data_IF_748266875049
#
_entry.id   IF_748266875049
#
_cell.length_a   1.000
_cell.length_b   1.000
_cell.length_c   1.000
_cell.angle_alpha   90.00
_cell.angle_beta   90.00
_cell.angle_gamma   90.00
#
_symmetry.space_group_name_H-M   'P 1'
#
loop_
_entity.id
_entity.type
_entity.pdbx_description
1 polymer ?
#
# COMPACT_ATOMS: atom_id res chain seq x y z
N UNK A 1 -1.34 18.41 -14.46
CA UNK A 1 -0.81 16.83 -14.82
C UNK A 1 -1.60 16.85 -13.24
N UNK A 2 -1.54 15.37 -13.16
CA UNK A 2 -2.18 14.65 -11.82
C UNK A 2 -1.22 13.65 -11.45
N UNK A 3 -1.12 13.82 -10.40
CA UNK A 3 0.23 13.55 -9.39
C UNK A 3 -0.51 12.46 -8.47
N UNK A 4 0.28 10.79 -8.74
CA UNK A 4 -0.26 10.22 -7.78
C UNK A 4 0.69 9.19 -6.92
N UNK A 5 0.53 9.30 -5.66
CA UNK A 5 1.94 8.33 -5.03
C UNK A 5 0.84 7.21 -4.94
N UNK A 6 2.01 6.51 -5.10
CA UNK A 6 1.96 4.96 -4.96
C UNK A 6 2.78 4.33 -3.88
N UNK A 7 2.06 3.75 -2.92
CA UNK A 7 2.62 2.89 -1.80
C UNK A 7 2.79 1.23 -1.50
N UNK A 8 3.95 0.50 -2.10
CA UNK A 8 4.28 -0.87 -2.22
C UNK A 8 3.90 -1.28 -1.19
N UNK A 9 3.59 -2.25 -0.50
CA UNK A 9 2.49 -2.87 0.45
C UNK A 9 2.81 -4.33 0.36
N UNK A 10 4.26 -5.02 0.49
CA UNK A 10 3.75 -6.40 -0.16
C UNK A 10 3.39 -7.09 1.40
N UNK A 11 2.99 -8.54 1.39
CA UNK A 11 2.83 -9.53 2.59
C UNK A 11 4.03 -10.13 3.06
N UNK A 12 5.01 -10.16 2.14
CA UNK A 12 6.04 -11.12 2.31
C UNK A 12 6.77 -10.39 2.78
N UNK A 13 8.10 -11.14 3.80
CA UNK A 13 8.94 -10.18 5.09
C UNK A 13 9.34 -11.42 5.77
N UNK A 14 10.83 -11.42 5.48
CA UNK A 14 11.54 -12.58 6.58
C UNK A 14 11.59 -11.94 7.89
N UNK A 15 11.71 -10.96 8.17
CA UNK A 15 12.16 -10.40 10.12
C UNK A 15 11.00 -10.06 10.15
N UNK A 16 9.65 -9.59 9.76
CA UNK A 16 8.34 -9.66 10.15
C UNK A 16 7.18 -9.36 9.08
N UNK A 17 6.74 -10.88 8.72
CA UNK A 17 5.53 -11.33 8.17
C UNK A 17 4.35 -10.82 8.37
N UNK A 18 3.59 -10.21 7.58
CA UNK A 18 2.39 -9.28 7.52
C UNK A 18 2.71 -7.61 7.96
N UNK A 19 4.00 -7.62 7.77
CA UNK A 19 4.31 -6.11 8.35
C UNK A 19 2.87 -4.80 8.26
N UNK A 20 2.26 -4.97 6.51
CA UNK A 20 1.36 -3.85 6.40
C UNK A 20 -0.06 -4.08 7.41
N UNK A 21 0.09 -5.55 7.87
CA UNK A 21 -1.15 -5.64 8.60
C UNK A 21 -0.98 -5.60 9.80
N UNK A 22 0.43 -5.55 10.37
CA UNK A 22 0.62 -5.11 12.02
C UNK A 22 0.03 -4.35 12.53
N UNK A 23 -0.76 -4.34 13.68
CA UNK A 23 -1.56 -3.66 14.30
C UNK A 23 -0.67 -2.35 14.91
N UNK A 24 -0.24 -0.79 14.81
CA UNK A 24 -0.02 -0.20 15.62
C UNK A 24 -1.05 0.89 15.94
N UNK A 25 -1.38 1.47 17.68
CA UNK A 25 -2.38 1.67 18.21
C UNK A 25 -3.41 1.64 17.38
N UNK A 26 -3.65 0.32 17.34
CA UNK A 26 -5.27 -0.13 16.76
C UNK A 26 -5.50 0.11 15.54
N UNK A 27 -4.91 0.40 14.75
CA UNK A 27 -4.78 0.70 12.91
C UNK A 27 -3.48 -0.08 12.02
N UNK A 28 -4.01 -0.91 11.27
CA UNK A 28 -2.54 -1.61 10.64
C UNK A 28 -1.66 -0.97 10.26
N UNK A 29 -0.54 -1.06 10.13
CA UNK A 29 0.76 -0.46 9.43
C UNK A 29 0.48 0.55 8.01
N UNK A 30 0.18 -0.09 7.39
CA UNK A 30 -0.42 0.49 6.22
C UNK A 30 -1.55 1.43 5.86
N UNK A 31 -2.51 1.73 7.16
CA UNK A 31 -3.18 2.58 7.35
C UNK A 31 -2.50 4.11 7.70
N UNK A 32 -1.21 3.99 8.64
CA UNK A 32 -0.63 5.18 8.86
C UNK A 32 0.04 5.60 7.73
N UNK A 33 0.85 5.18 6.91
CA UNK A 33 1.51 4.94 5.46
C UNK A 33 0.38 6.20 4.74
N UNK A 34 -0.39 5.50 4.79
CA UNK A 34 -1.62 6.07 3.39
C UNK A 34 -2.79 7.59 3.56
N UNK A 35 -2.65 7.39 5.07
CA UNK A 35 -3.61 8.17 6.00
C UNK A 35 -2.36 9.65 5.94
N UNK A 36 -1.03 9.08 6.05
CA UNK A 36 0.38 10.48 5.70
C UNK A 36 0.38 11.19 4.35
N UNK A 37 0.36 9.81 3.63
CA UNK A 37 0.23 10.55 2.26
C UNK A 37 -0.80 11.25 1.74
N UNK A 38 -2.04 11.18 2.00
CA UNK A 38 -3.07 11.91 1.69
C UNK A 38 -3.18 13.51 2.25
N UNK A 39 -2.20 13.06 3.27
CA UNK A 39 -1.92 14.91 3.80
C UNK A 39 -1.03 15.51 2.85
N UNK A 40 -0.02 15.00 2.20
CA UNK A 40 1.21 15.34 1.25
C UNK A 40 0.85 16.51 0.18
N UNK A 41 1.42 17.69 0.47
CA UNK A 41 1.05 18.34 -0.64
C UNK A 41 1.21 18.37 -1.74
N UNK A 42 0.33 18.50 -2.95
CA UNK A 42 0.34 18.23 -4.38
C UNK A 42 0.36 16.81 -4.96
N UNK A 43 -0.39 15.82 -4.02
CA UNK A 43 -0.66 14.49 -4.22
C UNK A 43 -2.26 14.13 -4.43
N UNK A 44 -2.64 14.06 -5.43
CA UNK A 44 -4.01 14.15 -5.70
C UNK A 44 -4.54 12.82 -5.83
N UNK A 45 -3.61 11.14 -5.44
CA UNK A 45 -4.44 10.61 -5.27
C UNK A 45 -3.34 9.47 -4.61
N UNK A 46 -3.35 8.59 -3.89
CA UNK A 46 -2.81 7.37 -2.98
C UNK A 46 -3.21 6.59 -3.81
N UNK A 47 -2.76 5.59 -3.93
CA UNK A 47 -2.72 3.91 -4.25
C UNK A 47 -1.94 3.00 -3.40
N UNK A 48 -2.44 1.92 -2.73
CA UNK A 48 -2.03 0.60 -2.34
C UNK A 48 -1.63 -0.32 -3.77
N UNK A 49 -0.31 -0.59 -3.29
CA UNK A 49 -0.01 -1.54 -4.67
C UNK A 49 0.28 -2.77 -4.27
N UNK A 50 -0.49 -3.91 -3.58
CA UNK A 50 -0.21 -5.08 -2.76
C UNK A 50 -0.17 -6.39 -3.68
N UNK A 51 0.03 -7.89 -3.42
CA UNK A 51 0.17 -8.99 -4.06
C UNK A 51 -0.70 -10.11 -3.37
N UNK A 52 -1.10 -9.27 -1.91
CA UNK A 52 -1.74 -9.87 -0.80
C UNK A 52 -3.46 -9.69 -1.01
N UNK A 53 -4.58 -10.69 -0.97
CA UNK A 53 -5.49 -10.23 -0.68
C UNK A 53 -6.28 -9.64 0.56
N UNK A 54 -5.38 -10.25 1.60
CA UNK A 54 -5.57 -9.60 2.77
C UNK A 54 -5.49 -8.00 3.24
N UNK A 55 -3.98 -7.50 2.39
CA UNK A 55 -3.95 -6.36 2.72
C UNK A 55 -4.77 -5.19 1.44
N UNK A 56 -5.27 -6.04 0.33
CA UNK A 56 -6.12 -5.18 -0.35
C UNK A 56 -8.16 -5.25 0.59
N UNK A 57 -8.31 -6.05 1.13
CA UNK A 57 -9.17 -5.88 2.07
C UNK A 57 -9.09 -4.91 3.17
N UNK A 58 -7.90 -5.17 3.93
CA UNK A 58 -7.52 -4.34 5.08
C UNK A 58 -7.49 -2.67 4.39
N UNK A 59 -7.14 -2.63 3.36
CA UNK A 59 -7.19 -1.02 2.94
C UNK A 59 -8.55 -0.60 2.57
N UNK A 60 -9.47 -1.41 1.77
CA UNK A 60 -10.36 -1.37 1.40
C UNK A 60 -11.98 -1.17 2.46
N UNK A 61 -11.22 -1.84 3.96
CA UNK A 61 -12.07 -2.07 5.19
C UNK A 61 -12.17 -0.27 5.22
N UNK A 62 -10.93 0.65 5.61
CA UNK A 62 -10.80 1.60 6.24
C UNK A 62 -10.95 2.72 5.14
N UNK A 63 -11.10 2.15 3.95
CA UNK A 63 -12.12 3.14 2.60
C UNK A 63 -10.33 3.88 1.52
N UNK A 64 -9.35 2.82 1.87
CA UNK A 64 -8.40 3.44 0.77
C UNK A 64 -8.75 3.06 -0.48
N UNK A 65 -7.84 3.45 -1.59
CA UNK A 65 -7.78 2.32 -2.84
C UNK A 65 -6.42 1.51 -2.60
N UNK A 66 -6.70 0.59 -3.31
CA UNK A 66 -5.85 -0.36 -3.51
C UNK A 66 -5.53 -1.22 -4.69
N UNK A 67 -4.54 -2.07 -5.47
CA UNK A 67 -4.73 -2.62 -6.36
C UNK A 67 -4.19 -3.96 -6.23
N UNK A 68 -4.39 -4.81 -7.18
CA UNK A 68 -3.90 -6.23 -7.09
C UNK A 68 -2.41 -5.84 -8.09
N UNK A 69 -0.89 -6.69 -7.30
CA UNK A 69 -0.41 -6.36 -8.39
C UNK A 69 0.10 -7.82 -8.52
N UNK A 70 1.15 -8.31 -9.34
CA UNK A 70 1.71 -9.77 -9.54
C UNK A 70 2.83 -9.97 -8.17
N UNK A 71 2.46 -11.27 -7.83
CA UNK A 71 3.69 -11.43 -6.79
C UNK A 71 5.00 -12.09 -7.02
N UNK A 72 5.21 -11.94 -8.23
CA UNK A 72 6.33 -12.26 -9.21
C UNK A 72 7.53 -10.77 -9.13
N UNK A 73 7.00 -9.28 -9.00
CA UNK A 73 7.63 -8.31 -9.16
C UNK A 73 8.17 -8.47 -7.39
N UNK A 74 9.89 -8.77 -8.41
CA UNK A 74 11.37 -8.81 -7.22
C UNK A 74 11.63 -6.97 -6.73
N UNK A 75 11.34 -6.50 -7.59
CA UNK A 75 11.28 -4.90 -6.57
C UNK A 75 10.24 -4.01 -6.43
N UNK A 76 10.21 -2.98 -5.54
CA UNK A 76 8.79 -2.25 -5.54
C UNK A 76 9.08 -1.42 -6.30
N UNK A 77 9.90 -0.89 -6.66
CA UNK A 77 9.96 -0.04 -8.24
C UNK A 77 8.96 -0.86 -9.47
N UNK A 78 9.23 -1.98 -9.44
CA UNK A 78 8.41 -2.76 -10.67
C UNK A 78 6.91 -2.50 -10.54
N UNK A 79 6.73 -2.67 -8.34
CA UNK A 79 5.46 -2.79 -8.51
C UNK A 79 5.04 -1.54 -8.25
N UNK A 80 5.55 -0.72 -8.42
CA UNK A 80 4.90 1.19 -8.96
C UNK A 80 4.44 1.14 -10.32
N UNK A 81 6.31 0.61 -11.13
CA UNK A 81 5.18 0.75 -12.13
C UNK A 81 3.91 -0.04 -13.08
N UNK A 82 3.76 -0.78 -12.20
CA UNK A 82 2.63 -1.94 -12.72
C UNK A 82 1.18 -0.87 -12.19
N UNK A 83 1.08 0.63 -11.78
CA UNK A 83 0.35 1.13 -11.16
C UNK A 83 -0.42 2.33 -12.32
N UNK A 84 0.56 2.84 -13.17
CA UNK A 84 0.74 4.02 -13.90
C UNK A 84 1.25 4.34 -14.73
#
# INVERSE_FOLDING_TARGET
MKTIAVIPARYGASRLPGKPLALIHGKPMVQWVYESACQARGVDEVWIATDDQRVLDSVSGFGGKALMTSGALVSGTDRVAAVA
#
